data_IF_964709526043
#
_entry.id   IF_964709526043
#
_cell.length_a   1.000
_cell.length_b   1.000
_cell.length_c   1.000
_cell.angle_alpha   90.00
_cell.angle_beta   90.00
_cell.angle_gamma   90.00
#
_symmetry.space_group_name_H-M   'P 1'
#
loop_
_entity.id
_entity.type
_entity.pdbx_description
1 polymer ?
#
# COMPACT_ATOMS: atom_id res chain seq x y z
N UNK A 1 35.91 -3.39 7.29
CA UNK A 1 34.42 -3.40 7.72
C UNK A 1 33.38 -2.49 6.46
N UNK A 2 32.79 -3.42 6.13
CA UNK A 2 31.28 -2.94 5.57
C UNK A 2 30.51 -2.04 6.29
N UNK A 3 30.47 -0.97 6.06
CA UNK A 3 29.59 0.62 6.96
C UNK A 3 27.86 0.59 6.47
N UNK A 4 27.07 0.34 7.22
CA UNK A 4 25.53 0.29 6.73
C UNK A 4 25.13 1.68 6.73
N UNK A 5 25.13 2.38 5.39
CA UNK A 5 24.15 3.51 5.03
C UNK A 5 22.85 2.99 5.27
N UNK A 6 21.97 3.87 6.21
CA UNK A 6 20.99 4.04 6.38
C UNK A 6 20.08 4.57 5.39
N UNK A 7 19.63 4.23 4.44
CA UNK A 7 18.50 4.46 3.61
C UNK A 7 17.29 5.25 3.92
N UNK A 8 17.74 6.57 3.86
CA UNK A 8 16.57 7.02 4.63
C UNK A 8 15.34 7.49 4.10
N UNK A 9 14.08 7.44 4.49
CA UNK A 9 12.73 7.53 3.95
C UNK A 9 12.21 8.74 2.77
N UNK A 10 12.83 9.04 1.78
CA UNK A 10 12.77 9.90 0.95
C UNK A 10 11.30 10.18 0.72
N UNK A 11 10.51 11.41 1.71
CA UNK A 11 9.59 11.56 1.09
C UNK A 11 9.57 12.57 0.68
N UNK A 12 8.65 12.24 -0.44
CA UNK A 12 8.87 13.26 -1.62
C UNK A 12 7.49 14.07 -1.53
N UNK A 13 8.08 15.12 -1.64
CA UNK A 13 6.91 16.51 -0.92
C UNK A 13 5.98 16.72 -2.17
N UNK A 14 4.91 15.65 -2.11
CA UNK A 14 3.68 15.54 -3.19
C UNK A 14 3.18 16.67 -3.78
N UNK A 15 4.04 17.87 -4.00
CA UNK A 15 3.67 19.04 -4.66
C UNK A 15 2.44 18.74 -6.22
N UNK A 16 1.56 19.03 -6.35
CA UNK A 16 0.31 18.32 -6.87
C UNK A 16 -0.10 17.60 -7.48
N UNK A 17 -0.20 16.88 -5.77
CA UNK A 17 -1.29 15.73 -5.80
C UNK A 17 -2.16 15.60 -4.64
N UNK A 18 -2.80 17.11 -4.37
CA UNK A 18 -3.70 17.45 -3.35
C UNK A 18 -5.18 16.49 -4.16
N UNK A 19 -5.17 17.11 -5.25
CA UNK A 19 -6.49 16.73 -5.69
C UNK A 19 -6.81 15.06 -5.63
N UNK A 20 -5.48 14.60 -6.68
CA UNK A 20 -5.92 12.82 -6.18
C UNK A 20 -6.14 12.30 -4.80
N UNK A 21 -5.49 12.78 -3.97
CA UNK A 21 -5.29 12.66 -2.67
C UNK A 21 -7.13 12.86 -1.58
N UNK A 22 -6.94 14.33 -2.55
CA UNK A 22 -9.05 14.57 -1.89
C UNK A 22 -9.75 13.46 -3.05
N UNK A 23 -9.79 13.39 -3.79
CA UNK A 23 -10.57 11.75 -4.65
C UNK A 23 -10.70 10.56 -3.89
N UNK A 24 -9.25 10.26 -3.43
CA UNK A 24 -9.20 9.08 -2.74
C UNK A 24 -9.75 9.63 -1.59
N UNK A 25 -9.43 10.57 -0.68
CA UNK A 25 -10.37 10.80 0.60
C UNK A 25 -11.96 10.94 0.80
N UNK A 26 -12.31 10.94 -0.27
CA UNK A 26 -13.95 11.33 -0.67
C UNK A 26 -14.34 10.33 -1.10
N UNK A 27 -13.74 8.78 -1.66
CA UNK A 27 -14.37 7.96 -2.01
C UNK A 27 -14.20 7.34 -0.72
N UNK A 28 -12.95 7.33 0.22
CA UNK A 28 -13.28 6.26 2.02
C UNK A 28 -14.01 7.19 2.95
N UNK A 29 -14.48 8.15 2.58
CA UNK A 29 -15.25 8.97 3.29
C UNK A 29 -16.85 7.73 3.21
N UNK A 30 -16.89 7.94 1.86
CA UNK A 30 -18.25 7.23 1.78
C UNK A 30 -18.57 5.69 2.12
N UNK A 31 -17.17 4.93 2.53
CA UNK A 31 -16.83 3.91 2.70
C UNK A 31 -18.16 3.48 4.43
N UNK A 32 -17.73 4.71 5.00
CA UNK A 32 -18.22 4.58 6.41
C UNK A 32 -19.71 4.75 6.79
N UNK A 33 -20.09 4.81 5.19
CA UNK A 33 -21.90 4.36 4.81
C UNK A 33 -22.41 2.47 5.15
N UNK A 34 -20.96 1.63 5.06
CA UNK A 34 -20.99 0.40 5.19
C UNK A 34 -21.17 -0.47 3.83
N UNK A 35 -20.86 0.48 2.83
CA UNK A 35 -20.53 -0.10 1.58
C UNK A 35 -18.98 0.07 1.04
N UNK A 36 -18.78 -1.58 0.98
CA UNK A 36 -16.55 -1.38 0.73
C UNK A 36 -17.00 -0.68 -1.25
N UNK A 37 -16.04 -0.17 -0.84
CA UNK A 37 -15.15 -0.19 -2.65
C UNK A 37 -14.31 -0.59 -3.27
N UNK A 38 -14.41 -0.14 -4.73
CA UNK A 38 -12.90 -0.53 -5.23
C UNK A 38 -12.35 0.36 -6.35
N UNK A 39 -11.15 0.84 -6.07
CA UNK A 39 -10.85 1.96 -7.05
C UNK A 39 -9.47 1.87 -7.61
N UNK A 40 -9.69 1.81 -8.68
CA UNK A 40 -8.70 1.85 -9.73
C UNK A 40 -7.63 3.25 -9.89
N UNK A 41 -6.14 3.14 -9.46
CA UNK A 41 -5.45 4.01 -9.57
C UNK A 41 -4.77 4.00 -11.13
N UNK A 42 -4.90 4.64 -12.15
CA UNK A 42 -4.28 4.86 -13.17
C UNK A 42 -3.42 6.08 -13.74
N UNK A 43 -2.05 5.47 -14.21
CA UNK A 43 -1.47 6.91 -14.71
C UNK A 43 0.28 5.81 -15.47
N UNK A 44 0.61 6.86 -16.29
CA UNK A 44 1.91 6.05 -16.76
C UNK A 44 2.78 5.62 -16.25
N UNK A 45 4.16 5.02 -16.79
CA UNK A 45 5.37 3.87 -16.00
C UNK A 45 6.21 5.14 -15.36
N UNK A 46 5.81 5.54 -13.73
CA UNK A 46 6.86 6.09 -13.04
C UNK A 46 5.70 7.29 -12.77
N UNK A 47 4.50 7.53 -13.10
CA UNK A 47 4.08 8.55 -12.36
C UNK A 47 3.70 9.26 -11.11
N UNK A 48 4.25 8.03 -10.21
CA UNK A 48 3.79 7.87 -8.73
C UNK A 48 2.81 7.18 -8.52
N UNK A 49 2.14 6.35 -8.96
CA UNK A 49 1.11 5.88 -8.32
C UNK A 49 1.11 5.09 -7.33
N UNK A 50 2.38 3.80 -6.90
CA UNK A 50 2.36 3.80 -5.77
C UNK A 50 2.77 4.88 -4.58
N UNK A 51 3.58 5.60 -4.77
CA UNK A 51 3.87 6.92 -3.85
C UNK A 51 2.46 7.54 -3.86
N UNK A 52 1.16 7.73 -4.44
CA UNK A 52 -0.22 8.25 -4.19
C UNK A 52 -0.78 7.12 -3.27
N UNK A 53 -1.20 6.04 -3.14
CA UNK A 53 -1.47 5.23 -2.55
C UNK A 53 -1.12 4.90 -1.17
N UNK A 54 0.14 4.75 -1.11
CA UNK A 54 0.94 5.13 0.31
C UNK A 54 0.97 6.26 1.15
N UNK A 55 0.94 7.11 0.57
CA UNK A 55 0.72 8.07 1.16
C UNK A 55 -0.59 8.43 1.32
N UNK A 56 -1.71 8.59 0.99
CA UNK A 56 -3.21 8.25 1.21
C UNK A 56 -3.47 7.24 2.29
N UNK A 57 -2.84 6.25 2.30
CA UNK A 57 -3.07 5.03 3.44
C UNK A 57 -2.10 5.64 4.83
N UNK A 58 -1.12 6.24 4.82
CA UNK A 58 -0.18 6.96 5.76
C UNK A 58 -1.23 7.73 6.52
N UNK A 59 -1.20 8.82 5.47
CA UNK A 59 -2.58 9.92 5.95
C UNK A 59 -3.96 9.43 6.78
N UNK A 60 -4.41 8.42 6.37
CA UNK A 60 -5.64 8.20 6.42
C UNK A 60 -5.92 7.27 7.67
N UNK A 61 -4.23 6.78 8.04
CA UNK A 61 -3.72 5.95 9.18
C UNK A 61 -3.87 6.87 10.23
N UNK A 62 -3.02 8.21 10.37
CA UNK A 62 -2.96 9.56 11.10
C UNK A 62 -3.92 9.90 11.50
N UNK A 63 -5.21 10.04 10.58
CA UNK A 63 -6.60 10.55 10.78
C UNK A 63 -7.78 9.53 11.57
N UNK A 64 -7.19 8.08 11.44
CA UNK A 64 -8.23 7.00 11.89
C UNK A 64 -7.31 6.33 12.61
N UNK A 65 -6.68 6.22 13.88
CA UNK A 65 -5.66 5.18 14.75
C UNK A 65 -6.38 3.49 14.30
N UNK A 66 -7.58 3.66 14.45
CA UNK A 66 -8.36 2.37 14.34
C UNK A 66 -8.02 1.13 12.87
N UNK A 67 -7.75 2.58 11.79
CA UNK A 67 -8.07 1.89 10.72
C UNK A 67 -6.55 0.52 9.89
N UNK A 68 -6.81 -0.15 10.38
CA UNK A 68 -6.40 -1.06 9.57
C UNK A 68 -6.21 -1.51 7.89
N UNK A 69 -4.65 -1.46 7.64
CA UNK A 69 -4.29 -0.98 6.26
C UNK A 69 -3.23 -2.78 5.76
N UNK A 70 -3.47 -3.00 5.01
CA UNK A 70 -3.05 -4.49 4.34
C UNK A 70 -2.63 -4.50 3.17
N UNK A 71 -1.34 -4.48 2.40
CA UNK A 71 -0.99 -4.18 1.12
C UNK A 71 -0.54 -5.53 0.51
N UNK A 72 -0.98 -5.91 -1.06
CA UNK A 72 -0.18 -6.92 -1.57
C UNK A 72 -0.05 -6.19 -2.69
N UNK A 73 1.38 -7.14 -2.89
CA UNK A 73 2.48 -6.37 -4.55
C UNK A 73 2.51 -7.61 -5.74
N UNK A 74 2.00 -7.06 -6.16
CA UNK A 74 2.11 -7.61 -7.85
C UNK A 74 3.27 -7.94 -8.43
N UNK A 75 3.93 -8.87 -8.63
CA UNK A 75 5.00 -9.06 -9.29
C UNK A 75 4.69 -9.40 -10.62
N UNK A 76 4.94 -8.91 -11.88
CA UNK A 76 4.63 -9.19 -13.25
C UNK A 76 6.04 -10.86 -13.14
N UNK A 77 6.82 -10.25 -12.75
CA UNK A 77 7.98 -11.72 -12.67
C UNK A 77 7.58 -13.19 -12.14
N UNK A 78 6.40 -12.90 -11.46
CA UNK A 78 6.27 -14.16 -10.35
C UNK A 78 5.60 -15.12 -11.31
N UNK A 79 5.73 -16.87 -11.39
CA UNK A 79 5.47 -17.70 -12.10
C UNK A 79 3.80 -17.48 -12.12
N UNK A 80 3.26 -18.67 -12.93
CA UNK A 80 1.76 -19.20 -12.71
C UNK A 80 1.13 -19.40 -11.11
N UNK A 81 2.22 -19.52 -10.61
CA UNK A 81 1.62 -20.19 -9.33
C UNK A 81 1.36 -18.79 -8.45
N UNK A 82 1.66 -17.56 -8.69
CA UNK A 82 1.50 -16.48 -7.49
C UNK A 82 0.31 -15.29 -8.14
N UNK A 83 -0.09 -15.49 -8.78
CA UNK A 83 -0.82 -15.15 -9.47
C UNK A 83 -2.11 -14.56 -8.43
N UNK A 84 -2.51 -15.01 -7.27
CA UNK A 84 -2.91 -14.83 -5.72
C UNK A 84 -1.97 -14.30 -5.07
N UNK A 85 -0.86 -14.47 -5.11
CA UNK A 85 0.03 -13.67 -3.97
C UNK A 85 0.09 -12.51 -3.31
N UNK A 86 -0.82 -11.13 -3.96
CA UNK A 86 -1.08 -9.69 -3.39
C UNK A 86 -2.39 -10.32 -2.67
N UNK A 87 -3.36 -10.97 -2.70
CA UNK A 87 -4.23 -11.60 -2.04
C UNK A 87 -4.28 -12.28 -0.84
N UNK A 88 -3.21 -13.19 -1.12
CA UNK A 88 -2.34 -13.87 0.55
C UNK A 88 -1.63 -13.42 1.27
N UNK A 89 -0.69 -12.02 0.99
CA UNK A 89 0.05 -11.25 1.97
C UNK A 89 -0.96 -10.20 2.29
N UNK A 90 -2.33 -9.78 1.52
CA UNK A 90 -2.96 -9.53 2.02
C UNK A 90 -3.89 -10.06 3.77
N UNK A 91 -4.29 -10.99 3.11
CA UNK A 91 -5.02 -12.32 4.08
C UNK A 91 -3.69 -11.98 5.05
N UNK A 92 -2.64 -12.51 5.22
CA UNK A 92 -1.74 -12.95 6.44
C UNK A 92 -1.58 -11.74 7.23
N UNK A 93 -1.99 -10.26 6.98
CA UNK A 93 -1.65 -9.13 7.18
C UNK A 93 -2.79 -9.42 8.10
N UNK A 94 -3.90 -9.39 7.63
CA UNK A 94 -5.34 -8.95 8.35
C UNK A 94 -5.71 -10.33 9.22
N UNK A 95 -5.02 -11.48 9.29
CA UNK A 95 -5.04 -12.82 10.38
C UNK A 95 -3.90 -12.75 11.08
N UNK A 96 -3.21 -11.92 11.18
CA UNK A 96 -2.08 -11.86 11.96
C UNK A 96 -1.10 -13.12 12.26
N UNK A 97 -0.98 -13.78 10.41
CA UNK A 97 -0.31 -14.80 10.32
C UNK A 97 1.39 -14.10 9.80
N UNK A 98 1.88 -13.53 10.71
CA UNK A 98 2.97 -13.46 9.93
C UNK A 98 4.22 -14.89 9.60
N UNK A 99 3.99 -14.79 8.38
CA UNK A 99 5.08 -16.43 8.17
C UNK A 99 5.85 -16.18 8.70
N UNK A 100 6.66 -17.08 9.82
CA UNK A 100 7.77 -17.02 10.57
C UNK A 100 9.29 -17.23 9.53
N UNK A 101 9.77 -16.05 10.30
CA UNK A 101 10.98 -16.13 9.44
C UNK A 101 11.50 -16.94 8.85
N UNK A 102 11.89 -17.55 7.51
CA UNK A 102 12.17 -18.59 6.88
C UNK A 102 13.74 -18.37 6.97
N UNK A 103 14.13 -18.52 8.43
CA UNK A 103 15.99 -19.45 8.23
C UNK A 103 15.94 -20.38 6.96
N UNK A 104 16.55 -19.81 5.83
CA UNK A 104 17.04 -20.71 4.94
C UNK A 104 18.81 -21.15 5.69
N UNK A 105 18.54 -22.35 4.97
CA UNK A 105 20.27 -23.21 5.64
C UNK A 105 20.66 -23.18 4.32
#
# INVERSE_FOLDING_TARGET
>A
MPTIEQVGTVRLNLVARDQELSRLGTAFAAVRGGDGQVLFVRGESGAGKTSLVTEFAARARADSPELVVAVGRCDPQSGRGDAFLPFREVLQTLTGDTAGTSSNG
#
